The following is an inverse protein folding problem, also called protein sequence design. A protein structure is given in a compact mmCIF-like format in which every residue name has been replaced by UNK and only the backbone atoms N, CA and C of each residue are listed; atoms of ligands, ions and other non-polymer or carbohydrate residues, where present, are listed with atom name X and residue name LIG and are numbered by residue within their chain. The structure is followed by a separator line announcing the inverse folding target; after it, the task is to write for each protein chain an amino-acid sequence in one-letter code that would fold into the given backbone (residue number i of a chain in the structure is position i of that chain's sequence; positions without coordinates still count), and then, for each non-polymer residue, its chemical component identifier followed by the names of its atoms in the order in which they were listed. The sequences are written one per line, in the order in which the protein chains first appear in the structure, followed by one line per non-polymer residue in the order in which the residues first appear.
data_IF_413757572642
#
_entry.id   IF_413757572642
#
_cell.length_a   1.000
_cell.length_b   1.000
_cell.length_c   1.000
_cell.angle_alpha   90.00
_cell.angle_beta   90.00
_cell.angle_gamma   90.00
#
_symmetry.space_group_name_H-M   'P 1'
#
loop_
_entity.id
_entity.type
_entity.pdbx_description
1 polymer ?
#
# COMPACT_ATOMS: atom_id res chain seq x y z
N UNK A 1 -22.69 -15.69 -31.22
CA UNK A 1 -22.00 -15.23 -30.44
C UNK A 1 -21.15 -14.00 -31.29
N UNK A 2 -20.70 -14.33 -32.54
CA UNK A 2 -19.56 -13.65 -33.20
C UNK A 2 -19.92 -12.14 -33.63
N UNK A 3 -21.06 -12.40 -34.12
CA UNK A 3 -21.52 -10.38 -34.38
C UNK A 3 -22.03 -9.77 -32.99
N UNK A 4 -21.82 -10.21 -32.04
CA UNK A 4 -21.89 -8.76 -30.77
C UNK A 4 -20.14 -8.11 -30.71
N UNK A 5 -19.49 -9.42 -30.94
CA UNK A 5 -17.87 -8.90 -30.44
C UNK A 5 -17.40 -7.72 -31.50
N UNK A 6 -17.94 -8.24 -33.15
CA UNK A 6 -17.53 -7.50 -34.21
C UNK A 6 -18.39 -5.74 -33.88
N UNK A 7 -19.28 -5.80 -33.07
CA UNK A 7 -19.66 -4.33 -32.87
C UNK A 7 -19.24 -3.91 -31.63
N UNK A 8 -18.75 -4.61 -30.70
CA UNK A 8 -17.91 -3.88 -29.48
C UNK A 8 -16.89 -3.30 -30.40
N UNK A 9 -16.11 -4.06 -30.97
CA UNK A 9 -14.36 -3.03 -32.00
C UNK A 9 -14.84 -2.51 -32.57
N UNK A 10 -16.12 -2.61 -33.61
CA UNK A 10 -16.21 -1.53 -34.04
C UNK A 10 -16.45 0.03 -33.03
N UNK A 11 -17.38 -0.24 -32.10
CA UNK A 11 -17.24 0.60 -31.58
C UNK A 11 -16.25 1.27 -30.54
N UNK A 12 -15.35 0.09 -29.79
CA UNK A 12 -14.27 0.76 -29.24
C UNK A 12 -13.58 1.60 -30.62
N UNK A 13 -13.47 0.78 -31.77
CA UNK A 13 -12.36 1.40 -32.84
C UNK A 13 -12.89 3.04 -33.45
N UNK A 14 -14.40 3.27 -33.42
CA UNK A 14 -14.54 4.83 -33.41
C UNK A 14 -14.88 5.74 -32.60
N UNK A 15 -14.64 4.80 -30.96
CA UNK A 15 -14.37 5.71 -29.74
C UNK A 15 -12.61 6.36 -29.94
N UNK A 16 -11.88 5.44 -30.55
CA UNK A 16 -10.26 5.86 -30.42
C UNK A 16 -10.26 6.63 -31.62
N UNK A 17 -10.59 6.66 -32.56
CA UNK A 17 -10.70 7.90 -33.57
C UNK A 17 -10.87 8.85 -33.38
N UNK A 18 -12.16 8.66 -32.38
CA UNK A 18 -13.18 10.33 -32.41
C UNK A 18 -12.22 10.87 -30.76
N UNK A 19 -11.61 10.41 -30.25
CA UNK A 19 -10.20 11.11 -29.40
C UNK A 19 -9.23 11.00 -29.71
N UNK A 20 -8.73 10.83 -30.57
CA UNK A 20 -7.58 10.47 -31.34
C UNK A 20 -8.05 12.11 -32.36
N UNK A 21 -9.26 12.29 -32.61
CA UNK A 21 -9.51 13.65 -33.55
C UNK A 21 -10.04 14.77 -32.47
N UNK A 22 -10.24 14.64 -31.56
CA UNK A 22 -10.26 15.47 -29.92
C UNK A 22 -9.24 15.98 -29.87
N UNK A 23 -8.23 15.11 -29.59
CA UNK A 23 -6.54 15.66 -29.12
C UNK A 23 -6.34 16.28 -30.05
N UNK A 24 -6.34 16.13 -31.44
CA UNK A 24 -5.83 16.68 -32.50
C UNK A 24 -6.17 18.16 -32.72
N UNK A 25 -7.44 18.17 -32.39
CA UNK A 25 -8.68 19.69 -32.34
C UNK A 25 -7.63 20.51 -31.31
N UNK A 26 -7.76 19.61 -30.00
CA UNK A 26 -7.05 20.51 -28.66
C UNK A 26 -5.62 20.89 -29.24
N UNK A 27 -5.02 20.17 -29.40
CA UNK A 27 -3.62 20.87 -29.54
C UNK A 27 -3.41 21.61 -30.86
N UNK A 28 -4.22 21.52 -31.75
CA UNK A 28 -4.44 22.63 -32.76
C UNK A 28 -4.80 23.90 -32.39
N UNK A 29 -5.49 23.73 -31.29
CA UNK A 29 -6.17 24.89 -30.92
C UNK A 29 -5.46 25.49 -29.74
N UNK A 30 -4.23 24.81 -28.97
CA UNK A 30 -3.58 25.46 -28.31
C UNK A 30 -2.48 26.12 -28.68
N UNK A 31 -1.96 25.93 -30.17
CA UNK A 31 -0.98 26.38 -30.99
C UNK A 31 -1.96 27.75 -31.52
N UNK A 32 -3.31 27.81 -31.52
CA UNK A 32 -3.89 29.10 -31.87
C UNK A 32 -3.97 29.83 -30.78
N UNK A 33 -4.50 29.51 -29.31
CA UNK A 33 -5.14 30.06 -28.22
C UNK A 33 -3.73 30.56 -27.54
N UNK A 34 -2.15 30.73 -27.38
CA UNK A 34 -1.28 31.81 -27.06
C UNK A 34 -1.43 33.38 -27.20
N UNK A 35 -2.20 33.94 -26.22
CA UNK A 35 -2.64 34.78 -25.57
C UNK A 35 -2.33 35.18 -24.20
N UNK A 36 -1.25 35.14 -24.08
CA UNK A 36 -0.69 36.40 -23.00
C UNK A 36 -1.39 36.52 -21.88
N UNK A 37 -1.23 35.75 -20.54
CA UNK A 37 -1.54 35.70 -19.18
C UNK A 37 -0.27 36.05 -18.58
N UNK A 38 -0.39 36.93 -17.49
CA UNK A 38 0.77 37.52 -16.74
C UNK A 38 1.13 36.13 -15.26
N UNK A 39 2.51 36.06 -15.66
CA UNK A 39 2.57 35.20 -14.38
C UNK A 39 2.75 36.35 -12.97
N UNK A 40 1.52 35.84 -11.89
CA UNK A 40 2.28 36.23 -10.42
C UNK A 40 2.37 35.50 -9.87
N UNK A 41 3.52 34.83 -9.02
CA UNK A 41 4.08 34.01 -8.62
C UNK A 41 5.01 34.00 -7.67
N UNK A 42 5.08 34.81 -6.69
CA UNK A 42 5.98 35.33 -5.55
C UNK A 42 6.55 34.20 -4.59
N UNK A 43 7.87 33.88 -4.42
CA UNK A 43 8.09 33.26 -2.93
C UNK A 43 9.60 33.47 -2.24
N UNK A 44 9.06 34.21 -1.25
CA UNK A 44 10.38 34.56 -0.33
C UNK A 44 11.38 35.25 -0.31
N UNK A 45 11.55 36.43 0.21
CA UNK A 45 12.81 36.93 1.31
C UNK A 45 13.40 37.86 1.47
N UNK A 46 12.67 39.33 2.43
CA UNK A 46 13.15 40.17 2.77
C UNK A 46 15.11 41.25 1.73
N UNK A 47 14.20 41.88 1.65
CA UNK A 47 14.44 43.58 2.21
C UNK A 47 14.59 44.31 1.37
N UNK A 48 14.55 45.61 1.58
CA UNK A 48 14.51 46.79 0.60
C UNK A 48 13.46 47.00 -0.90
N UNK A 49 12.31 48.49 0.22
CA UNK A 49 11.96 48.66 -0.95
C UNK A 49 12.67 49.24 -2.10
N UNK A 50 11.77 49.47 -3.30
CA UNK A 50 12.31 50.05 -4.29
C UNK A 50 10.82 50.39 -5.38
N UNK A 51 10.59 51.20 -5.25
CA UNK A 51 9.53 51.51 -6.07
C UNK A 51 10.01 52.39 -6.89
N UNK A 52 10.48 51.45 -8.10
CA UNK A 52 11.09 52.09 -9.59
C UNK A 52 9.87 52.51 -10.62
N UNK A 53 9.41 53.73 -10.13
CA UNK A 53 8.49 54.85 -11.23
C UNK A 53 9.71 54.95 -12.78
N UNK A 54 9.34 54.41 -13.99
CA UNK A 54 10.09 54.85 -14.71
C UNK A 54 9.78 55.83 -15.01
N UNK A 55 10.50 57.03 -14.58
CA UNK A 55 10.57 58.63 -15.42
C UNK A 55 10.49 58.45 -16.80
N UNK A 56 9.53 58.63 -17.83
CA UNK A 56 9.66 58.63 -18.90
C UNK A 56 10.50 59.69 -19.84
N UNK A 57 12.19 59.65 -19.88
CA UNK A 57 12.86 60.57 -20.46
C UNK A 57 12.82 61.59 -21.34
N UNK A 58 11.74 61.17 -22.27
CA UNK A 58 11.58 61.91 -23.60
C UNK A 58 10.82 63.14 -22.63
N UNK A 59 10.19 63.53 -21.45
CA UNK A 59 9.53 64.91 -21.13
C UNK A 59 10.56 65.54 -20.51
N UNK A 60 11.98 65.10 -19.84
CA UNK A 60 13.01 65.84 -19.18
C UNK A 60 13.48 66.55 -19.99
N UNK A 61 14.12 66.05 -21.67
CA UNK A 61 14.67 66.56 -23.02
C UNK A 61 13.92 67.55 -23.58
N UNK A 62 12.64 67.78 -23.48
CA UNK A 62 11.76 68.59 -23.42
C UNK A 62 11.79 69.87 -23.15
N UNK A 63 11.59 69.61 -21.86
CA UNK A 63 11.80 70.53 -20.60
C UNK A 63 13.10 71.63 -20.26
N UNK A 64 13.98 70.55 -20.44
CA UNK A 64 15.53 71.30 -20.89
C UNK A 64 16.12 72.15 -21.79
N UNK A 65 15.20 72.15 -23.18
CA UNK A 65 15.33 72.53 -24.41
C UNK A 65 14.84 74.29 -24.07
N UNK A 66 13.50 73.83 -23.54
CA UNK A 66 12.74 75.11 -22.96
C UNK A 66 13.50 75.81 -21.76
N UNK A 67 14.21 75.78 -21.06
CA UNK A 67 14.96 76.29 -19.88
C UNK A 67 16.23 76.92 -20.51
N UNK A 68 17.27 76.41 -21.99
CA UNK A 68 17.96 77.22 -22.60
C UNK A 68 17.30 78.01 -24.05
N UNK A 69 16.15 78.24 -23.98
CA UNK A 69 15.80 79.21 -25.06
C UNK A 69 15.20 80.19 -24.08
N UNK A 70 14.99 79.99 -23.03
CA UNK A 70 14.60 81.41 -21.59
C UNK A 70 15.59 81.73 -21.29
N UNK A 71 16.85 81.49 -20.87
CA UNK A 71 17.91 81.84 -20.53
C UNK A 71 19.03 82.35 -21.44
N UNK A 72 18.68 82.50 -22.46
CA UNK A 72 19.01 83.04 -23.87
C UNK A 72 18.09 83.92 -24.61
N UNK A 73 16.54 84.31 -24.00
CA UNK A 73 16.54 85.34 -24.42
C UNK A 73 16.12 86.47 -23.18
N UNK A 74 16.88 86.21 -22.05
CA UNK A 74 17.04 87.45 -20.71
C UNK A 74 18.57 88.46 -21.45
N UNK A 75 18.98 88.29 -22.01
CA UNK A 75 19.89 89.89 -22.03
C UNK A 75 19.19 90.36 -23.69
N UNK A 76 19.17 91.81 -23.45
CA UNK A 76 18.50 93.60 -23.67
C UNK A 76 17.38 93.37 -24.10
N UNK A 77 16.25 94.52 -23.22
CA UNK A 77 16.85 95.70 -23.61
C UNK A 77 16.05 96.54 -22.31
N UNK A 78 16.80 97.71 -22.01
CA UNK A 78 15.93 99.22 -21.47
C UNK A 78 17.31 100.19 -22.00
N UNK A 79 16.78 101.59 -22.18
CA UNK A 79 17.97 102.51 -22.57
C UNK A 79 18.39 103.55 -21.94
N UNK A 80 18.82 104.31 -22.82
CA UNK A 80 19.49 105.73 -22.23
C UNK A 80 20.81 106.02 -21.49
N UNK A 81 22.05 107.03 -22.04
CA UNK A 81 21.55 108.38 -22.63
C UNK A 81 23.21 108.43 -23.28
N UNK A 82 23.17 109.48 -24.15
CA UNK A 82 24.54 110.18 -25.15
C UNK A 82 25.63 110.45 -24.01
N UNK A 83 27.04 110.69 -24.76
CA UNK A 83 27.43 111.49 -25.73
C UNK A 83 28.11 111.04 -26.91
N UNK A 84 28.30 111.28 -27.92
CA UNK A 84 28.94 111.20 -29.18
C UNK A 84 30.58 110.97 -29.13
N UNK A 85 30.83 110.26 -30.22
CA UNK A 85 31.68 110.60 -30.85
C UNK A 85 31.81 109.35 -31.83
N UNK A 86 32.34 109.68 -33.44
CA UNK A 86 32.76 109.69 -34.87
C UNK A 86 31.84 107.98 -34.86
N UNK A 87 31.14 108.09 -36.07
CA UNK A 87 30.77 107.19 -36.85
C UNK A 87 32.14 106.32 -37.54
N UNK A 88 32.20 105.20 -37.12
CA UNK A 88 32.66 104.19 -38.12
C UNK A 88 31.88 102.83 -38.35
N UNK A 89 31.56 102.76 -39.99
CA UNK A 89 30.85 102.09 -40.76
C UNK A 89 30.84 100.64 -39.76
N UNK A 90 29.74 100.26 -39.87
CA UNK A 90 29.06 98.59 -40.24
C UNK A 90 29.66 97.99 -40.92
N UNK A 91 30.93 96.23 -41.00
CA UNK A 91 30.50 95.43 -41.59
C UNK A 91 29.97 93.85 -40.83
N UNK A 92 28.62 94.39 -40.37
CA UNK A 92 27.56 93.23 -40.19
C UNK A 92 28.27 91.86 -41.37
N UNK A 93 29.29 91.08 -41.22
CA UNK A 93 29.42 90.30 -42.54
C UNK A 93 28.70 88.79 -42.20
N UNK A 94 27.76 89.06 -43.06
CA UNK A 94 26.29 88.20 -43.09
C UNK A 94 26.99 87.05 -44.26
N UNK A 95 26.83 86.27 -44.03
CA UNK A 95 27.77 84.75 -44.37
C UNK A 95 27.46 84.75 -45.75
N UNK A 96 28.16 84.89 -46.79
CA UNK A 96 28.42 85.06 -48.36
C UNK A 96 27.50 83.42 -48.96
N UNK A 97 26.84 83.49 -49.84
CA UNK A 97 25.84 82.14 -50.47
C UNK A 97 26.64 81.39 -50.73
N UNK A 98 28.43 81.63 -50.86
CA UNK A 98 29.03 80.19 -50.43
C UNK A 98 29.53 79.77 -49.15
N UNK A 99 29.57 80.39 -48.37
CA UNK A 99 29.87 79.79 -46.92
C UNK A 99 28.42 79.27 -46.01
N UNK A 100 27.53 79.56 -46.72
CA UNK A 100 25.87 78.81 -46.61
C UNK A 100 26.32 77.35 -47.22
N UNK A 101 26.74 77.52 -48.66
CA UNK A 101 26.63 76.37 -49.48
C UNK A 101 27.41 75.16 -48.67
N UNK A 102 28.87 75.95 -48.56
CA UNK A 102 30.08 74.80 -47.44
C UNK A 102 29.33 74.32 -45.92
N UNK A 103 28.48 75.37 -45.67
CA UNK A 103 27.67 74.73 -44.46
C UNK A 103 27.10 73.65 -44.61
N UNK A 104 25.98 73.96 -45.84
CA UNK A 104 25.02 72.74 -45.59
C UNK A 104 25.73 71.32 -46.01
N UNK A 105 26.53 71.66 -46.78
CA UNK A 105 27.37 70.31 -47.74
C UNK A 105 27.96 69.83 -46.46
N UNK A 106 28.78 70.67 -45.42
CA UNK A 106 29.65 70.05 -44.07
C UNK A 106 28.72 69.40 -43.72
N UNK A 107 27.06 69.76 -42.99
CA UNK A 107 26.07 69.32 -42.11
C UNK A 107 25.32 67.75 -42.89
N UNK A 108 25.35 67.95 -44.11
CA UNK A 108 25.03 66.33 -44.90
C UNK A 108 26.11 65.66 -44.78
N UNK A 109 27.33 65.72 -44.80
CA UNK A 109 28.50 64.92 -44.84
C UNK A 109 28.56 64.66 -42.81
N UNK A 110 28.26 65.28 -42.19
CA UNK A 110 28.18 64.85 -40.47
C UNK A 110 26.87 63.74 -40.36
N UNK A 111 25.62 64.42 -41.19
CA UNK A 111 24.40 63.48 -41.14
C UNK A 111 24.62 62.18 -42.03
N UNK A 112 25.32 62.17 -43.15
CA UNK A 112 25.69 60.45 -43.37
C UNK A 112 27.02 60.15 -42.96
N UNK A 113 27.51 60.75 -42.11
CA UNK A 113 28.80 60.04 -41.65
C UNK A 113 28.21 59.27 -40.51
N UNK A 114 27.49 59.86 -39.51
CA UNK A 114 26.30 59.60 -38.43
C UNK A 114 25.37 57.93 -38.72
N UNK A 115 25.00 58.15 -39.67
CA UNK A 115 23.84 56.95 -40.73
C UNK A 115 25.00 55.60 -40.63
N UNK A 116 26.06 56.28 -41.53
CA UNK A 116 27.06 54.93 -41.62
C UNK A 116 27.51 54.08 -40.19
N UNK A 117 27.82 55.51 -39.19
CA UNK A 117 27.88 54.94 -37.87
C UNK A 117 26.74 53.71 -37.25
N UNK A 118 25.74 54.47 -37.32
CA UNK A 118 24.36 53.47 -37.22
C UNK A 118 24.22 52.09 -37.61
N UNK A 119 24.42 52.85 -39.03
CA UNK A 119 24.66 51.04 -39.84
C UNK A 119 25.48 50.06 -39.47
N UNK A 120 26.46 50.64 -39.18
CA UNK A 120 27.98 49.40 -38.43
C UNK A 120 27.71 48.89 -37.33
N UNK A 121 27.32 49.84 -36.22
CA UNK A 121 26.60 49.50 -34.85
C UNK A 121 25.25 48.59 -34.94
N UNK A 122 24.36 48.30 -35.88
CA UNK A 122 23.25 47.23 -35.97
C UNK A 122 23.87 46.23 -37.29
N UNK A 123 24.81 46.69 -37.59
CA UNK A 123 25.63 45.18 -38.31
C UNK A 123 26.50 44.35 -37.18
N UNK A 124 26.93 45.00 -35.95
CA UNK A 124 27.85 44.26 -35.14
C UNK A 124 26.91 43.87 -33.54
N UNK A 125 25.99 44.67 -33.96
CA UNK A 125 24.28 44.16 -32.95
C UNK A 125 24.43 42.70 -33.52
N UNK A 126 23.76 42.88 -34.60
CA UNK A 126 23.42 41.27 -35.35
C UNK A 126 24.92 40.76 -35.29
N UNK A 127 25.86 40.63 -35.72
CA UNK A 127 26.63 39.36 -35.63
C UNK A 127 26.52 39.13 -34.28
N UNK A 128 27.09 39.67 -33.26
CA UNK A 128 26.63 39.63 -31.67
C UNK A 128 25.55 38.75 -31.38
N UNK A 129 24.14 39.01 -31.66
CA UNK A 129 23.35 38.01 -31.58
C UNK A 129 23.31 36.93 -31.90
N UNK A 130 24.00 37.09 -33.38
CA UNK A 130 24.07 35.58 -34.08
C UNK A 130 24.54 34.50 -33.86
N UNK A 131 26.02 35.23 -32.66
CA UNK A 131 27.06 34.56 -32.28
C UNK A 131 26.80 33.94 -30.63
N UNK A 132 25.63 34.32 -30.09
CA UNK A 132 25.25 34.16 -28.91
C UNK A 132 24.05 33.40 -29.15
N UNK A 133 23.51 33.30 -30.58
CA UNK A 133 22.40 32.24 -30.44
C UNK A 133 23.38 30.99 -31.07
N UNK A 134 24.63 31.02 -31.30
CA UNK A 134 25.11 29.95 -31.71
C UNK A 134 25.99 29.35 -30.65
N UNK A 135 26.30 30.15 -29.72
CA UNK A 135 27.17 29.70 -28.17
C UNK A 135 25.71 28.97 -28.05
N UNK A 136 24.34 29.29 -27.44
CA UNK A 136 23.18 28.85 -26.66
C UNK A 136 22.77 27.60 -27.82
N UNK A 137 22.87 27.64 -28.89
CA UNK A 137 22.99 26.35 -29.08
C UNK A 137 23.85 25.19 -29.21
N UNK A 138 25.12 25.72 -29.15
CA UNK A 138 26.37 24.87 -28.85
C UNK A 138 26.24 24.39 -27.53
N UNK A 139 25.64 25.02 -26.59
CA UNK A 139 25.19 24.58 -25.02
C UNK A 139 23.85 23.85 -25.06
N UNK A 140 22.91 24.25 -25.48
CA UNK A 140 22.04 22.78 -25.90
C UNK A 140 22.69 21.72 -25.71
N UNK A 141 23.15 21.34 -27.41
CA UNK A 141 23.44 20.29 -27.97
C UNK A 141 24.29 19.61 -26.38
N UNK A 142 25.69 20.71 -26.41
CA UNK A 142 26.06 19.89 -25.29
C UNK A 142 25.46 18.94 -24.11
N UNK A 143 24.35 19.79 -23.78
CA UNK A 143 23.63 19.57 -22.11
C UNK A 143 23.04 18.33 -22.72
N UNK A 144 22.23 18.10 -23.82
CA UNK A 144 21.53 16.92 -24.71
C UNK A 144 22.44 15.66 -24.44
N UNK A 145 24.13 16.32 -24.94
CA UNK A 145 25.01 15.05 -25.05
C UNK A 145 25.09 14.36 -23.51
N UNK A 146 25.32 15.24 -22.62
CA UNK A 146 25.54 15.10 -21.13
C UNK A 146 24.47 14.18 -20.85
N UNK A 147 22.82 14.94 -20.83
CA UNK A 147 22.04 13.93 -20.49
C UNK A 147 21.27 12.65 -21.04
N UNK A 148 21.62 12.35 -22.40
CA UNK A 148 21.92 11.54 -23.41
C UNK A 148 22.58 10.38 -22.37
N UNK A 149 23.77 10.69 -22.39
CA UNK A 149 25.32 10.29 -21.84
C UNK A 149 24.27 9.39 -20.21
N UNK A 150 24.31 10.27 -19.80
CA UNK A 150 23.39 9.94 -18.32
C UNK A 150 22.22 9.38 -18.26
N UNK A 151 21.37 9.36 -18.78
CA UNK A 151 20.48 8.44 -19.28
C UNK A 151 20.91 7.11 -19.81
N UNK A 152 21.77 6.75 -21.01
CA UNK A 152 22.51 5.54 -21.12
C UNK A 152 23.01 4.73 -20.28
N UNK A 153 24.03 5.30 -19.51
CA UNK A 153 24.31 5.58 -17.79
C UNK A 153 23.29 4.21 -17.11
N UNK A 154 22.19 5.36 -17.02
CA UNK A 154 21.47 4.85 -16.08
C UNK A 154 20.30 3.57 -16.66
N UNK A 155 20.33 3.48 -17.47
CA UNK A 155 19.77 2.33 -18.32
C UNK A 155 20.58 1.16 -18.16
N UNK A 156 21.57 0.88 -18.21
CA UNK A 156 22.79 0.04 -18.52
C UNK A 156 22.87 -0.52 -17.30
N UNK A 157 22.85 0.41 -16.17
CA UNK A 157 22.87 0.00 -14.62
C UNK A 157 21.58 -0.52 -14.56
N UNK A 158 20.61 -0.17 -15.19
CA UNK A 158 19.12 -1.13 -14.53
C UNK A 158 19.22 -2.57 -14.96
N UNK A 159 19.39 -2.15 -16.56
CA UNK A 159 19.73 -3.51 -17.14
C UNK A 159 20.60 -4.58 -16.51
N UNK A 160 21.93 -4.43 -16.16
CA UNK A 160 22.93 -4.97 -15.33
C UNK A 160 21.92 -5.35 -13.72
N UNK A 161 21.19 -4.59 -13.19
CA UNK A 161 20.00 -4.91 -11.92
C UNK A 161 19.22 -5.95 -12.08
N UNK A 162 18.64 -5.76 -13.24
CA UNK A 162 17.58 -6.35 -13.72
C UNK A 162 18.10 -8.39 -13.82
N UNK A 163 19.36 -8.28 -14.99
CA UNK A 163 20.12 -9.70 -14.91
C UNK A 163 20.40 -10.17 -13.69
N UNK A 164 21.36 -9.47 -12.93
CA UNK A 164 21.52 -9.97 -11.84
C UNK A 164 20.28 -10.19 -11.20
N UNK A 165 19.29 -9.99 -10.79
CA UNK A 165 17.93 -10.27 -10.38
C UNK A 165 17.60 -11.41 -10.92
N UNK A 166 17.39 -11.58 -12.20
CA UNK A 166 16.89 -12.62 -12.66
C UNK A 166 17.66 -14.17 -12.81
N UNK A 167 19.03 -13.99 -12.63
CA UNK A 167 19.81 -15.23 -12.56
C UNK A 167 19.98 -15.59 -10.95
N UNK A 168 19.86 -14.62 -10.19
CA UNK A 168 19.61 -14.76 -8.45
C UNK A 168 18.50 -15.60 -8.44
N UNK A 169 17.15 -15.08 -8.99
CA UNK A 169 15.92 -15.47 -9.26
C UNK A 169 15.75 -17.20 -9.68
N UNK A 170 16.61 -17.48 -10.68
CA UNK A 170 16.65 -18.74 -11.57
C UNK A 170 17.89 -19.58 -10.78
N UNK A 171 18.87 -19.17 -9.59
CA UNK A 171 18.99 -20.06 -9.28
C UNK A 171 18.44 -20.31 -7.73
N UNK A 172 17.93 -19.57 -7.35
CA UNK A 172 16.99 -20.22 -6.31
C UNK A 172 15.61 -21.16 -6.67
N UNK A 173 15.36 -21.04 -7.81
CA UNK A 173 14.26 -21.44 -8.60
C UNK A 173 14.84 -22.91 -8.63
N UNK A 174 16.29 -23.23 -9.37
CA UNK A 174 16.87 -24.88 -9.21
C UNK A 174 17.14 -25.63 -8.30
N UNK A 175 17.64 -24.32 -6.97
CA UNK A 175 18.07 -24.75 -5.37
C UNK A 175 16.25 -25.38 -4.99
N UNK A 176 15.38 -24.30 -5.18
CA UNK A 176 14.25 -25.46 -4.61
C UNK A 176 13.67 -26.39 -5.49
N UNK A 177 13.82 -26.50 -6.50
CA UNK A 177 13.48 -28.22 -7.41
C UNK A 177 14.43 -28.48 -7.00
N UNK A 178 15.47 -28.94 -6.93
CA UNK A 178 16.70 -29.74 -6.31
C UNK A 178 16.23 -30.36 -4.60
N UNK A 179 16.09 -29.61 -4.02
CA UNK A 179 15.35 -29.61 -2.38
C UNK A 179 14.14 -30.54 -2.79
N UNK A 180 13.20 -29.91 -3.28
CA UNK A 180 11.68 -30.81 -3.86
C UNK A 180 12.13 -32.18 -4.22
N UNK A 181 13.04 -32.28 -4.60
CA UNK A 181 13.12 -34.12 -5.28
C UNK A 181 14.20 -34.86 -4.47
N UNK A 182 14.94 -33.92 -3.52
CA UNK A 182 14.84 -34.49 -2.48
C UNK A 182 13.99 -35.08 -1.15
N UNK A 183 13.30 -34.10 -0.74
CA UNK A 183 12.25 -34.05 -0.10
C UNK A 183 11.32 -35.39 -0.76
N UNK A 184 10.83 -35.61 -1.47
CA UNK A 184 9.97 -36.52 -2.41
C UNK A 184 10.60 -37.80 -2.35
N UNK A 185 12.15 -38.08 -2.46
CA UNK A 185 12.81 -39.30 -2.79
C UNK A 185 12.69 -39.52 -1.58
N UNK A 186 13.27 -38.89 -0.15
CA UNK A 186 13.09 -38.97 1.03
C UNK A 186 11.83 -40.06 1.80
N UNK A 187 11.03 -38.77 1.09
CA UNK A 187 9.48 -39.60 1.49
C UNK A 187 9.07 -40.61 1.02
N UNK A 188 9.08 -40.53 -0.04
CA UNK A 188 8.89 -42.59 -0.56
C UNK A 188 9.63 -43.04 -0.15
N UNK A 189 10.92 -43.13 0.24
CA UNK A 189 12.01 -45.00 0.79
C UNK A 189 11.40 -44.44 2.29
N UNK A 190 10.74 -43.54 2.76
CA UNK A 190 10.15 -43.34 4.41
C UNK A 190 8.53 -44.40 4.50
N UNK A 191 7.85 -44.05 3.01
CA UNK A 191 6.84 -44.79 3.02
C UNK A 191 7.23 -46.65 2.32
N UNK A 192 8.41 -46.79 1.91
CA UNK A 192 8.55 -48.12 1.25
C UNK A 192 8.90 -49.03 2.76
N UNK A 193 9.81 -48.25 3.72
CA UNK A 193 10.42 -48.68 5.09
C UNK A 193 9.14 -48.59 5.68
N UNK A 194 7.81 -47.96 6.00
CA UNK A 194 6.91 -48.38 6.72
C UNK A 194 5.96 -49.63 6.04
N UNK A 195 6.09 -49.68 4.84
CA UNK A 195 5.10 -50.75 4.51
C UNK A 195 5.86 -52.21 5.04
N UNK A 196 7.29 -52.11 4.44
CA UNK A 196 8.03 -53.14 5.08
C UNK A 196 8.06 -53.53 6.60
N UNK A 197 7.84 -52.89 7.16
CA UNK A 197 7.57 -52.78 8.67
C UNK A 197 6.08 -53.34 9.15
N UNK A 198 5.21 -52.41 8.71
CA UNK A 198 3.77 -52.99 8.69
C UNK A 198 3.71 -54.85 8.16
N UNK A 199 4.44 -55.06 7.40
CA UNK A 199 4.64 -56.64 6.54
C UNK A 199 4.94 -57.36 8.03
N UNK A 200 6.03 -57.04 8.15
CA UNK A 200 6.85 -57.70 9.27
C UNK A 200 5.89 -57.78 10.41
N UNK A 201 5.24 -56.96 11.00
CA UNK A 201 4.32 -56.78 12.05
C UNK A 201 3.53 -57.90 11.86
N UNK A 202 2.77 -57.86 10.71
CA UNK A 202 1.75 -58.76 10.36
C UNK A 202 2.34 -60.08 10.29
N UNK A 203 3.35 -60.34 9.81
CA UNK A 203 3.78 -62.01 10.01
C UNK A 203 3.68 -62.50 11.16
N UNK A 204 4.66 -61.12 12.18
CA UNK A 204 5.19 -62.16 13.41
C UNK A 204 3.67 -61.98 14.34
N UNK A 205 2.77 -60.95 14.18
CA UNK A 205 1.58 -61.29 14.75
C UNK A 205 0.54 -62.79 14.36
N UNK A 206 0.77 -63.32 13.03
CA UNK A 206 0.54 -64.49 12.64
C UNK A 206 0.75 -65.49 13.25
N UNK A 207 2.26 -65.32 13.78
CA UNK A 207 2.94 -66.86 13.73
C UNK A 207 2.83 -66.67 15.12
N UNK A 208 3.08 -65.94 15.99
CA UNK A 208 2.16 -65.49 17.58
C UNK A 208 0.96 -65.96 18.09
N UNK A 209 0.09 -65.82 17.19
CA UNK A 209 -1.79 -66.29 17.00
C UNK A 209 -1.33 -68.08 16.86
N UNK A 210 -0.88 -68.42 15.91
CA UNK A 210 -0.27 -70.11 15.20
C UNK A 210 0.36 -70.50 16.41
N UNK A 211 1.38 -70.13 17.08
CA UNK A 211 1.98 -70.58 18.54
C UNK A 211 0.92 -70.54 19.41
N UNK A 212 0.25 -69.84 20.19
CA UNK A 212 -0.86 -69.44 21.33
C UNK A 212 -1.60 -70.38 21.00
N UNK A 213 -2.07 -70.42 19.89
CA UNK A 213 -3.13 -71.48 19.24
C UNK A 213 -2.87 -72.96 19.84
N UNK A 214 -1.46 -73.57 19.05
CA UNK A 214 -1.07 -75.00 19.25
C UNK A 214 -0.98 -75.10 20.71
N UNK A 215 -0.34 -74.17 21.65
CA UNK A 215 -0.01 -74.54 23.02
C UNK A 215 -1.40 -74.47 23.86
N UNK A 216 -2.33 -73.41 23.40
CA UNK A 216 -3.53 -73.60 24.46
C UNK A 216 -4.02 -74.85 23.94
N UNK A 217 -4.37 -75.52 22.66
CA UNK A 217 -4.46 -76.90 22.23
C UNK A 217 -3.67 -77.84 22.90
N UNK A 218 -2.84 -78.07 23.13
CA UNK A 218 -1.32 -79.10 23.89
C UNK A 218 -2.37 -78.95 25.45
N UNK A 219 -1.57 -77.80 26.17
CA UNK A 219 -2.50 -77.27 27.09
C UNK A 219 -4.01 -78.01 27.71
N UNK A 220 -4.88 -77.56 26.59
CA UNK A 220 -6.10 -78.08 27.12
C UNK A 220 -6.17 -79.96 26.94
N UNK A 221 -5.88 -80.45 25.99
CA UNK A 221 -5.28 -81.85 25.92
C UNK A 221 -5.09 -82.71 27.22
N UNK A 222 -3.64 -81.95 27.91
CA UNK A 222 -3.25 -82.82 28.99
C UNK A 222 -3.78 -82.04 30.60
N UNK A 223 -4.95 -81.31 30.28
CA UNK A 223 -5.37 -81.21 31.87
C UNK A 223 -7.23 -82.18 31.61
N UNK A 224 -7.48 -82.25 30.39
CA UNK A 224 -8.60 -83.50 30.10
C UNK A 224 -7.95 -84.71 30.28
N UNK A 225 -6.84 -84.92 30.06
CA UNK A 225 -6.21 -86.49 30.34
C UNK A 225 -5.71 -86.67 32.12
N UNK A 226 -5.87 -85.66 33.11
CA UNK A 226 -5.47 -85.23 33.97
C UNK A 226 -6.54 -85.50 35.08
N UNK A 227 -7.50 -84.55 34.57
CA UNK A 227 -9.04 -84.94 35.46
C UNK A 227 -9.62 -86.26 34.92
N UNK A 228 -9.45 -86.92 33.72
CA UNK A 228 -9.66 -88.25 33.64
C UNK A 228 -9.35 -89.45 34.42
N UNK A 229 -7.85 -89.20 35.12
CA UNK A 229 -7.53 -89.88 35.53
C UNK A 229 -7.94 -89.81 37.70
N UNK A 230 -8.43 -88.63 37.48
CA UNK A 230 -8.59 -88.52 38.90
C UNK A 230 -10.14 -88.50 39.50
N UNK A 231 -10.66 -88.74 38.25
CA UNK A 231 -12.15 -89.07 38.40
C UNK A 231 -12.33 -90.34 38.46
N UNK A 232 -11.56 -91.56 38.13
CA UNK A 232 -11.47 -92.77 37.99
C UNK A 232 -11.17 -93.10 39.74
N UNK A 233 -10.33 -92.34 40.47
CA UNK A 233 -9.62 -93.00 41.35
C UNK A 233 -10.72 -92.56 42.63
N UNK A 234 -11.38 -91.67 42.50
CA UNK A 234 -12.20 -91.04 43.90
C UNK A 234 -13.71 -91.82 43.63
N UNK A 235 -13.90 -92.19 42.61
CA UNK A 235 -15.47 -93.22 42.32
C UNK A 235 -15.39 -94.85 42.92
N UNK A 236 -14.07 -95.00 43.48
CA UNK A 236 -13.98 -96.43 43.39
C UNK A 236 -13.97 -96.27 45.34
N UNK A 237 -13.40 -95.58 45.91
CA UNK A 237 -13.39 -94.81 47.16
C UNK A 237 -14.53 -94.69 48.30
N UNK A 238 -15.63 -94.04 47.00
CA UNK A 238 -16.97 -93.75 47.63
C UNK A 238 -17.68 -94.51 48.05
N UNK A 239 -18.21 -95.78 46.80
CA UNK A 239 -19.09 -96.95 46.87
C UNK A 239 -18.85 -97.77 48.38
N UNK A 240 -18.07 -97.75 49.21
CA UNK A 240 -18.02 -98.31 50.18
C UNK A 240 -18.72 -97.71 51.40
N UNK A 241 -18.95 -96.38 51.28
CA UNK A 241 -18.73 -96.01 52.88
C UNK A 241 -21.09 -95.73 52.96
N UNK A 242 -21.44 -95.72 51.37
CA UNK A 242 -23.21 -95.09 51.41
C UNK A 242 -23.99 -95.92 51.85
N UNK A 243 -23.93 -97.00 52.31
CA UNK A 243 -24.88 -98.34 52.42
C UNK A 243 -25.34 -98.47 54.01
N UNK A 244 -25.21 -97.75 54.70
CA UNK A 244 -25.50 -97.88 56.34
C UNK A 244 -25.99 -97.23 56.93
N UNK A 245 -26.35 -95.84 56.61
CA UNK A 245 -26.78 -94.83 56.57
C UNK A 245 -27.71 -93.82 56.88
N UNK A 246 -28.77 -94.79 55.78
CA UNK A 246 -30.35 -94.16 55.16
C UNK A 246 -31.33 -95.25 55.10
N UNK A 247 -31.59 -95.57 56.61
CA UNK A 247 -33.23 -96.01 57.31
C UNK A 247 -33.44 -95.48 58.68
N UNK A 248 -33.34 -93.92 58.73
CA UNK A 248 -34.06 -93.31 59.15
C UNK A 248 -34.38 -91.87 58.76
N UNK A 249 -35.56 -91.72 57.62
CA UNK A 249 -36.08 -90.34 57.53
C UNK A 249 -37.58 -90.77 57.31
N UNK A 250 -37.71 -89.28 58.03
CA UNK A 250 -39.18 -88.92 57.66
C UNK A 250 -40.23 -88.94 59.39
N UNK A 251 -40.29 -88.35 60.15
CA UNK A 251 -41.69 -87.28 60.71
C UNK A 251 -40.71 -86.28 61.12
N UNK A 252 -41.75 -85.02 61.04
CA UNK A 252 -42.00 -83.68 61.66
C UNK A 252 -41.03 -83.07 60.78
N UNK A 253 -41.20 -81.78 60.76
CA UNK A 253 -42.14 -80.99 60.52
C UNK A 253 -42.19 -79.78 59.55
N UNK A 254 -43.30 -79.49 58.75
CA UNK A 254 -43.83 -79.11 57.72
C UNK A 254 -44.16 -77.89 57.97
N UNK A 255 -44.28 -76.60 57.62
CA UNK A 255 -45.13 -75.75 58.10
C UNK A 255 -45.07 -74.59 59.12
N UNK A 256 -44.87 -73.65 58.18
CA UNK A 256 -45.43 -72.20 58.89
C UNK A 256 -44.70 -70.80 57.97
N UNK A 257 -45.04 -70.28 57.15
CA UNK A 257 -45.53 -69.08 57.05
C UNK A 257 -44.92 -67.29 57.47
N UNK A 258 -44.46 -66.99 56.86
CA UNK A 258 -44.91 -66.35 55.80
C UNK A 258 -45.72 -65.13 56.31
N UNK A 259 -44.75 -63.74 56.12
CA UNK A 259 -45.01 -62.47 56.25
C UNK A 259 -45.04 -61.47 57.40
N UNK A 260 -43.91 -60.22 56.86
CA UNK A 260 -44.24 -58.86 57.36
C UNK A 260 -43.32 -58.69 58.98
N UNK A 261 -42.59 -57.66 59.01
CA UNK A 261 -42.61 -56.58 58.35
C UNK A 261 -41.89 -55.48 59.28
N UNK A 262 -41.37 -54.22 58.50
CA UNK A 262 -40.78 -53.34 59.04
C UNK A 262 -39.35 -52.96 59.62
N UNK A 263 -38.43 -51.57 58.91
CA UNK A 263 -37.40 -51.25 59.27
C UNK A 263 -37.67 -49.76 58.89
N UNK A 264 -37.46 -49.05 60.53
CA UNK A 264 -37.33 -47.89 59.78
C UNK A 264 -35.60 -46.93 60.63
N UNK A 265 -34.90 -46.54 60.19
CA UNK A 265 -33.92 -45.39 60.17
C UNK A 265 -33.47 -45.48 62.04
N UNK A 266 -32.39 -45.38 61.58
CA UNK A 266 -31.04 -44.14 62.43
C UNK A 266 -30.58 -44.81 64.00
N UNK A 267 -29.19 -44.58 63.69
CA UNK A 267 -28.22 -43.39 63.34
C UNK A 267 -26.97 -43.42 63.99
N UNK A 268 -25.89 -43.71 63.46
CA UNK A 268 -24.29 -42.76 63.52
C UNK A 268 -23.60 -42.76 64.66
N UNK A 269 -22.48 -42.69 64.07
CA UNK A 269 -21.34 -41.85 64.47
C UNK A 269 -20.35 -43.35 65.60
N UNK A 270 -19.26 -43.07 65.60
CA UNK A 270 -17.83 -42.24 65.07
C UNK A 270 -16.50 -43.00 64.89
N UNK A 271 -16.06 -43.34 63.96
CA UNK A 271 -14.79 -42.32 63.62
C UNK A 271 -13.67 -41.93 64.60
N UNK A 272 -12.27 -42.38 64.50
CA UNK A 272 -11.09 -42.51 64.72
C UNK A 272 -10.88 -43.46 65.12
N UNK A 273 -9.62 -44.34 64.80
CA UNK A 273 -8.34 -43.76 64.92
C UNK A 273 -7.62 -44.94 63.45
N UNK A 274 -7.56 -44.09 62.63
CA UNK A 274 -6.31 -43.36 62.03
C UNK A 274 -5.03 -44.18 61.99
N UNK A 275 -4.21 -43.75 61.01
CA UNK A 275 -2.83 -44.04 61.58
C UNK A 275 -1.70 -45.45 61.58
N UNK A 276 -1.70 -45.77 60.51
CA UNK A 276 -0.12 -45.79 59.78
C UNK A 276 0.08 -47.16 58.80
N UNK A 277 -0.78 -47.10 57.83
CA UNK A 277 0.65 -46.67 56.94
C UNK A 277 0.25 -47.08 55.30
N UNK A 278 0.14 -46.66 54.17
CA UNK A 278 0.94 -45.32 53.97
C UNK A 278 0.79 -45.82 51.95
N UNK A 279 0.99 -43.78 51.68
CA UNK A 279 0.70 -44.10 50.06
C UNK A 279 -0.28 -44.25 49.54
N UNK A 280 -1.12 -42.75 49.53
CA UNK A 280 -1.01 -41.71 48.53
C UNK A 280 -1.48 -42.10 46.85
N UNK A 281 -1.81 -41.44 46.05
CA UNK A 281 -2.41 -40.07 46.61
C UNK A 281 -3.44 -39.68 45.11
N UNK A 282 -4.82 -39.06 45.37
CA UNK A 282 -5.11 -37.99 44.46
C UNK A 282 -5.69 -37.86 43.46
N UNK A 283 -6.88 -38.30 42.97
CA UNK A 283 -7.66 -36.73 43.17
C UNK A 283 -7.98 -36.03 42.02
N UNK A 284 -9.35 -36.05 41.68
CA UNK A 284 -10.79 -35.86 42.20
C UNK A 284 -11.24 -35.11 41.05
N UNK A 285 -12.46 -35.20 41.53
CA UNK A 285 -14.13 -34.45 41.35
C UNK A 285 -14.03 -33.83 40.10
N UNK A 286 -14.91 -33.14 39.52
CA UNK A 286 -16.42 -32.83 39.90
C UNK A 286 -17.78 -32.85 39.00
N UNK A 287 -19.23 -33.12 39.55
CA UNK A 287 -20.33 -32.59 38.95
C UNK A 287 -20.65 -31.78 37.25
N UNK A 288 -21.50 -32.13 37.17
CA UNK A 288 -22.67 -31.12 36.76
C UNK A 288 -23.28 -31.19 35.12
N UNK A 289 -24.57 -31.80 35.64
CA UNK A 289 -25.59 -31.91 34.15
C UNK A 289 -26.28 -30.77 33.72
N UNK A 290 -26.44 -30.81 32.59
CA UNK A 290 -27.42 -30.05 32.43
C UNK A 290 -28.76 -30.14 31.07
N UNK A 291 -29.96 -30.08 30.92
CA UNK A 291 -31.20 -30.52 30.13
C UNK A 291 -31.55 -29.05 29.91
N UNK A 292 -32.04 -28.82 28.45
CA UNK A 292 -32.68 -27.67 27.98
C UNK A 292 -31.55 -26.55 27.63
N UNK A 293 -32.54 -26.05 26.40
CA UNK A 293 -32.58 -25.02 25.70
C UNK A 293 -33.01 -24.62 24.08
N UNK A 294 -33.67 -24.78 23.68
CA UNK A 294 -34.56 -23.29 22.84
C UNK A 294 -33.77 -22.49 22.54
N UNK A 295 -33.34 -21.97 21.25
CA UNK A 295 -32.92 -20.48 21.10
C UNK A 295 -33.65 -19.70 20.91
N UNK A 296 -32.86 -18.72 21.96
CA UNK A 296 -33.64 -17.65 22.89
C UNK A 296 -32.95 -16.37 21.58
N UNK A 297 -33.60 -14.90 21.60
CA UNK A 297 -33.70 -14.04 21.18
C UNK A 297 -32.49 -13.54 21.31
N UNK A 298 -32.42 -12.99 20.20
CA UNK A 298 -31.18 -11.93 20.33
C UNK A 298 -32.02 -10.52 19.78
N UNK A 299 -32.65 -10.27 20.52
CA UNK A 299 -33.53 -8.78 20.16
C UNK A 299 -32.44 -7.61 21.25
N UNK A 300 -32.46 -6.77 20.42
CA UNK A 300 -31.46 -5.44 21.04
C UNK A 300 -30.12 -4.79 20.10
N UNK A 301 -30.20 -3.56 20.12
CA UNK A 301 -31.29 -2.51 20.46
C UNK A 301 -30.66 -1.29 19.94
N UNK A 302 -30.87 -0.82 18.72
CA UNK A 302 -29.81 1.19 18.58
C UNK A 302 -31.28 1.63 17.71
N UNK A 303 -32.59 1.82 18.45
CA UNK A 303 -33.42 2.52 18.32
C UNK A 303 -32.56 4.03 19.11
N UNK A 304 -31.87 4.64 18.18
CA UNK A 304 -31.46 6.14 18.47
C UNK A 304 -31.76 7.10 17.05
N UNK A 305 -33.26 7.52 17.09
CA UNK A 305 -33.15 8.78 17.96
C UNK A 305 -32.25 10.25 17.03
N UNK A 306 -32.34 10.37 15.99
CA UNK A 306 -32.04 11.57 15.00
C UNK A 306 -30.87 12.28 14.83
N UNK A 307 -30.27 11.81 13.58
CA UNK A 307 -29.68 13.05 12.38
C UNK A 307 -29.85 12.16 11.23
N UNK A 308 -30.65 12.44 10.31
CA UNK A 308 -30.72 11.81 8.50
C UNK A 308 -29.04 12.80 8.11
N UNK A 309 -28.52 12.47 7.96
CA UNK A 309 -27.22 13.02 6.93
C UNK A 309 -26.00 12.04 7.29
N UNK A 310 -26.20 11.64 8.41
CA UNK A 310 -24.79 10.70 8.69
C UNK A 310 -24.07 9.00 8.86
N UNK A 311 -25.04 8.56 8.78
CA UNK A 311 -24.92 7.15 9.31
C UNK A 311 -24.42 6.76 8.09
N UNK A 312 -24.73 6.74 6.60
CA UNK A 312 -24.29 6.26 5.38
C UNK A 312 -22.64 6.58 5.36
N UNK A 313 -21.93 7.79 5.80
CA UNK A 313 -20.80 7.97 5.86
C UNK A 313 -20.03 7.28 6.73
N UNK A 314 -20.13 6.98 8.09
CA UNK A 314 -19.57 6.37 8.72
C UNK A 314 -19.15 4.59 8.21
N UNK A 315 -20.81 3.70 7.87
CA UNK A 315 -20.47 2.62 7.06
C UNK A 315 -19.98 2.69 5.85
N UNK A 316 -19.66 3.50 5.22
CA UNK A 316 -18.98 3.84 3.94
C UNK A 316 -17.55 3.47 4.32
N UNK A 317 -17.01 4.75 5.75
CA UNK A 317 -15.61 4.13 5.91
C UNK A 317 -15.28 2.69 6.24
N UNK A 318 -16.13 2.54 6.84
CA UNK A 318 -15.58 1.04 7.52
C UNK A 318 -16.07 -0.29 6.09
N UNK A 319 -16.56 0.43 5.10
CA UNK A 319 -16.22 -0.71 4.01
C UNK A 319 -15.30 -0.25 3.50
N UNK A 320 -14.47 0.92 3.20
CA UNK A 320 -13.22 0.94 2.24
C UNK A 320 -12.22 0.23 3.72
N UNK A 321 -12.44 0.81 5.05
CA UNK A 321 -11.19 0.35 5.89
C UNK A 321 -11.31 -1.55 5.86
N UNK A 322 -12.07 -2.23 5.85
CA UNK A 322 -12.31 -3.36 5.73
C UNK A 322 -11.84 -3.94 4.25
N UNK A 323 -12.27 -3.39 3.19
CA UNK A 323 -11.80 -3.45 1.77
C UNK A 323 -10.26 -3.85 1.84
N UNK A 324 -9.32 -2.26 2.31
CA UNK A 324 -7.87 -2.56 2.47
C UNK A 324 -7.42 -2.95 3.11
N UNK A 325 -8.01 -3.13 4.10
CA UNK A 325 -7.40 -4.04 5.36
C UNK A 325 -7.67 -5.48 4.81
N UNK A 326 -8.65 -5.55 4.57
CA UNK A 326 -8.44 -7.68 3.47
C UNK A 326 -7.03 -8.02 3.11
N UNK A 327 -6.44 -6.97 2.13
CA UNK A 327 -5.22 -7.12 0.88
C UNK A 327 -4.27 -6.70 1.94
N UNK A 328 -4.17 -6.15 3.46
CA UNK A 328 -3.32 -5.76 4.20
C UNK A 328 -2.47 -6.86 4.78
N UNK A 329 -1.45 -7.80 4.15
CA UNK A 329 -0.74 -8.74 4.77
C UNK A 329 -0.29 -8.50 5.97
N UNK A 330 -0.61 -8.92 7.41
CA UNK A 330 0.00 -8.63 8.87
C UNK A 330 1.15 -9.40 8.73
N UNK A 331 2.33 -8.82 9.46
CA UNK A 331 3.45 -9.59 9.65
C UNK A 331 3.91 -9.36 11.34
N UNK A 332 3.99 -10.58 11.71
CA UNK A 332 4.37 -10.60 13.65
C UNK A 332 4.99 -9.16 14.00
N UNK A 333 5.99 -8.73 12.97
CA UNK A 333 7.22 -7.49 13.35
C UNK A 333 6.49 -6.24 12.79
N UNK A 334 5.16 -6.24 13.12
CA UNK A 334 4.31 -5.32 12.83
C UNK A 334 3.67 -4.88 14.66
N UNK A 335 4.09 -5.74 14.97
CA UNK A 335 3.66 -5.31 16.43
C UNK A 335 3.83 -4.54 17.09
N UNK A 336 3.23 -3.62 17.60
CA UNK A 336 3.72 -2.14 18.52
C UNK A 336 3.90 -0.96 17.62
N UNK A 337 3.94 -1.56 16.04
CA UNK A 337 3.81 -0.42 15.08
C UNK A 337 2.84 -0.23 14.78
N UNK A 338 2.30 1.17 14.09
CA UNK A 338 1.21 1.82 13.28
C UNK A 338 2.09 2.39 11.82
N UNK A 339 0.95 2.40 11.14
CA UNK A 339 1.40 3.67 9.81
C UNK A 339 -0.21 4.31 9.56
N UNK A 340 -0.13 5.45 9.52
CA UNK A 340 -1.34 6.39 8.79
C UNK A 340 -0.75 7.00 7.60
N UNK A 341 -1.82 6.41 6.60
CA UNK A 341 -1.67 6.75 4.92
C UNK A 341 -3.70 7.43 4.58
N UNK A 342 -3.22 8.74 4.46
CA UNK A 342 -4.10 9.40 3.33
C UNK A 342 -4.56 9.18 2.00
N UNK A 343 -5.55 8.83 1.47
CA UNK A 343 -6.13 8.25 0.46
C UNK A 343 -6.82 8.75 -0.51
N UNK A 344 -6.34 9.23 -1.64
CA UNK A 344 -7.62 10.13 -2.30
C UNK A 344 -8.32 9.17 -3.15
N UNK A 345 -10.01 9.50 -2.81
CA UNK A 345 -10.63 8.79 -3.94
C UNK A 345 -11.46 9.56 -4.90
N UNK A 346 -12.22 9.43 -6.22
CA UNK A 346 -12.77 9.67 -7.29
C UNK A 346 -14.06 9.26 -6.97
N UNK A 347 -15.07 10.17 -7.40
CA UNK A 347 -16.49 9.75 -7.36
C UNK A 347 -17.35 8.71 -7.43
N UNK A 348 -16.52 7.55 -8.31
CA UNK A 348 -16.36 6.45 -8.58
C UNK A 348 -15.81 5.31 -7.85
N UNK A 349 -15.21 5.95 -6.72
CA UNK A 349 -14.73 5.17 -5.99
C UNK A 349 -12.68 4.66 -6.36
N UNK A 350 -12.39 5.58 -7.25
CA UNK A 350 -11.08 4.79 -7.70
C UNK A 350 -10.04 5.87 -7.09
N UNK A 351 -9.06 4.41 -6.27
CA UNK A 351 -7.96 5.33 -5.59
C UNK A 351 -7.27 6.19 -6.59
N UNK A 352 -6.94 7.28 -6.45
CA UNK A 352 -6.01 8.31 -7.39
C UNK A 352 -4.46 8.48 -6.99
N UNK A 353 -4.35 8.38 -6.09
CA UNK A 353 -3.49 9.15 -5.34
C UNK A 353 -3.22 8.24 -3.66
N UNK A 354 -1.81 8.41 -3.13
CA UNK A 354 -1.84 7.86 -1.86
C UNK A 354 -0.65 8.92 -1.40
N UNK A 355 -0.81 9.07 0.07
CA UNK A 355 0.23 9.93 1.00
C UNK A 355 0.45 9.67 2.19
N UNK A 356 1.81 8.77 2.81
CA UNK A 356 2.22 8.53 3.79
C UNK A 356 2.43 9.38 4.53
N UNK A 357 1.51 9.53 5.79
CA UNK A 357 1.43 10.99 6.91
C UNK A 357 2.86 9.99 7.98
N UNK A 358 2.44 9.60 8.48
CA UNK A 358 3.28 9.05 9.85
C UNK A 358 3.64 7.38 9.78
N UNK A 359 4.59 6.69 10.03
CA UNK A 359 4.37 5.09 10.56
C UNK A 359 5.92 4.50 10.78
N UNK A 360 5.89 3.58 10.54
CA UNK A 360 7.07 2.40 10.71
C UNK A 360 7.15 2.57 9.46
N UNK A 361 8.30 2.45 8.95
CA UNK A 361 8.32 2.49 7.09
C UNK A 361 7.77 1.00 7.02
N UNK A 362 8.03 -0.44 7.59
CA UNK A 362 7.86 -1.69 7.21
C UNK A 362 6.34 -1.61 6.78
N UNK A 363 5.24 -1.14 7.91
CA UNK A 363 4.18 -0.83 7.94
C UNK A 363 3.73 -0.34 7.09
N UNK A 364 4.14 0.70 6.72
CA UNK A 364 3.62 1.86 5.62
C UNK A 364 3.73 1.38 4.52
N UNK A 365 4.82 0.40 4.53
CA UNK A 365 5.22 -0.47 2.64
C UNK A 365 4.20 -1.18 2.01
N UNK A 366 3.49 -2.03 3.86
CA UNK A 366 2.90 -2.94 3.66
C UNK A 366 1.38 -1.93 3.45
N UNK A 367 1.11 -1.14 3.83
CA UNK A 367 -0.16 -0.47 4.02
C UNK A 367 -0.09 0.14 2.07
N UNK A 368 1.02 0.56 1.82
CA UNK A 368 1.12 1.58 0.59
C UNK A 368 0.89 -0.01 -0.57
N UNK A 369 1.05 -0.92 -0.62
CA UNK A 369 1.21 -1.96 -1.33
C UNK A 369 -0.74 -2.74 -1.42
N UNK A 370 -1.21 -2.86 -0.43
CA UNK A 370 -2.56 -2.86 0.13
C UNK A 370 -3.46 -1.78 -0.51
N UNK A 371 -3.17 -0.64 -0.65
CA UNK A 371 -4.26 0.39 -0.99
C UNK A 371 -3.69 0.35 -3.01
N UNK A 372 -2.55 0.16 -3.59
CA UNK A 372 -2.18 -0.26 -4.91
C UNK A 372 -2.84 -1.35 -5.32
N UNK A 373 -3.31 -2.60 -4.44
CA UNK A 373 -3.56 -3.77 -4.71
C UNK A 373 -5.07 -3.29 -4.78
N UNK A 374 -5.88 -2.84 -4.07
CA UNK A 374 -7.11 -2.50 -4.17
C UNK A 374 -7.60 -2.08 -4.99
N UNK A 375 -6.70 -1.08 -5.92
CA UNK A 375 -6.85 -0.06 -6.65
C UNK A 375 -8.15 0.94 -6.85
N UNK A 376 -9.60 0.34 -6.55
CA UNK A 376 -11.36 0.41 -6.59
C UNK A 376 -12.09 0.36 -5.30
N UNK A 377 -12.00 1.06 -4.49
CA UNK A 377 -13.60 0.97 -3.46
C UNK A 377 -14.93 1.37 -3.78
N UNK A 378 -16.00 0.68 -2.85
CA UNK A 378 -17.03 0.98 -3.88
C UNK A 378 -18.04 2.34 -3.87
N UNK A 379 -18.32 2.75 -4.97
CA UNK A 379 -18.79 4.34 -4.86
C UNK A 379 -19.77 4.46 -3.77
N UNK A 380 -19.52 6.27 -3.30
CA UNK A 380 -19.92 6.28 -2.54
C UNK A 380 -21.67 6.83 -2.74
N UNK A 381 -21.89 6.44 -1.59
CA UNK A 381 -23.67 6.56 -1.69
C UNK A 381 -24.27 7.96 -2.07
N UNK A 382 -23.85 9.00 -1.69
CA UNK A 382 -24.10 10.30 -1.84
C UNK A 382 -22.69 10.88 -1.99
N UNK A 383 -23.24 12.55 -2.95
CA UNK A 383 -22.30 13.67 -2.70
C UNK A 383 -21.51 14.26 -1.14
N UNK A 384 -22.59 14.39 -0.26
CA UNK A 384 -22.43 14.37 1.20
C UNK A 384 -21.22 13.56 1.64
N UNK A 385 -21.28 11.86 1.51
CA UNK A 385 -20.79 11.26 1.50
C UNK A 385 -19.08 11.09 1.06
N UNK A 386 -19.02 11.63 -0.16
CA UNK A 386 -18.12 11.51 -1.04
C UNK A 386 -17.36 13.14 -0.74
N UNK A 387 -17.70 14.05 -0.19
CA UNK A 387 -17.17 15.14 -0.07
C UNK A 387 -16.60 15.03 1.30
N UNK A 388 -16.89 14.28 2.50
CA UNK A 388 -16.33 14.10 3.81
C UNK A 388 -15.44 12.53 3.81
N UNK A 389 -15.39 11.93 2.71
CA UNK A 389 -14.41 10.62 2.10
C UNK A 389 -13.89 10.87 1.52
N UNK A 390 -13.67 12.14 0.45
CA UNK A 390 -12.71 12.10 -0.45
C UNK A 390 -10.80 11.87 -0.40
N UNK A 391 -10.86 12.21 0.52
CA UNK A 391 -9.64 12.02 1.31
C UNK A 391 -9.36 11.82 2.46
N UNK A 392 -9.79 10.11 3.01
CA UNK A 392 -9.84 9.83 4.28
C UNK A 392 -8.45 9.14 4.36
N UNK A 393 -7.98 9.03 5.81
CA UNK A 393 -7.03 9.18 5.92
C UNK A 393 -7.39 7.54 7.09
N UNK A 394 -6.29 6.16 6.68
CA UNK A 394 -6.41 5.04 7.30
C UNK A 394 -5.37 4.90 7.81
N UNK A 395 -5.59 4.04 9.34
CA UNK A 395 -4.63 3.62 10.40
C UNK A 395 -4.44 2.54 10.07
N UNK A 396 -3.41 2.02 10.10
CA UNK A 396 -2.42 0.36 9.55
C UNK A 396 -1.96 -0.16 11.18
N UNK A 397 -2.28 -0.52 11.81
CA UNK A 397 -1.81 -1.34 13.18
C UNK A 397 -1.83 -2.66 12.86
N UNK A 398 -0.85 -3.68 13.73
CA UNK A 398 -1.11 -5.01 14.42
C UNK A 398 -1.96 -5.11 15.59
N UNK A 399 -3.43 -5.08 15.73
CA UNK A 399 -3.92 -5.22 16.51
C UNK A 399 -3.45 -6.87 17.06
N UNK A 400 -2.80 -6.73 17.76
CA UNK A 400 -2.04 -7.94 18.94
C UNK A 400 -3.38 -8.36 20.23
N UNK A 401 -4.32 -9.06 19.89
CA UNK A 401 -5.40 -9.65 20.83
C UNK A 401 -4.57 -10.57 22.02
#
# INVERSE_FOLDING_TARGET
MKYQNDRLELAIIVSVLLHLLLIGLLILGSFFTNTHLASAGGSGGDSESLEAVMVDTGQVAAEYGRLKAEKQGQAKVEPKEEPKEEVKEEVEDKPTPEEIAEQQEREKAIQLAQQKQQEEKRQQELARQEALKQEQIKQEQLKKQQEEATQRKLAEAARLKAEAEAKRLEALAKQAEEERKIKEAEQQKRLEEQKKLKAEQQAQAKAQAEKEAKEKAEQEAKLKAEKEAKEKAEKEAKAKAEKEAKAKVAAEAKAKAEAAAKAEKAKNNKVLDDFLSGGEVGGGTSNGGNKNSAGSQGSGGTKGLGQGANVDGNAYGQRIKKLIQSKYRVDPSFAGKQCDVKIFLERDGTITNYQVVSGDKAVCDAAVSAIVATRKVPPAPSDAVYQQYRSPTLDFSLKVQ
#
